data_IF_366555689630
#
_entry.id   IF_366555689630
#
_cell.length_a   1.000
_cell.length_b   1.000
_cell.length_c   1.000
_cell.angle_alpha   90.00
_cell.angle_beta   90.00
_cell.angle_gamma   90.00
#
_symmetry.space_group_name_H-M   'P 1'
#
loop_
_entity.id
_entity.type
_entity.pdbx_description
1 polymer ?
#
# COMPACT_ATOMS: atom_id res chain seq x y z
N UNK A 1 4.87 -10.88 -24.21
CA UNK A 1 3.97 -12.07 -24.26
C UNK A 1 2.89 -11.83 -22.99
N UNK A 2 2.97 -11.82 -21.93
CA UNK A 2 2.05 -11.25 -20.75
C UNK A 2 1.28 -10.08 -20.81
N UNK A 3 1.98 -8.50 -20.73
CA UNK A 3 1.55 -7.41 -21.18
C UNK A 3 1.17 -7.40 -22.61
N UNK A 4 1.34 -8.29 -23.57
CA UNK A 4 0.31 -7.73 -24.77
C UNK A 4 -0.58 -8.50 -24.66
N UNK A 5 -0.84 -9.48 -24.24
CA UNK A 5 -2.47 -10.45 -23.70
C UNK A 5 -3.13 -9.21 -22.90
N UNK A 6 -2.76 -8.94 -21.93
CA UNK A 6 -3.30 -7.84 -21.21
C UNK A 6 -4.14 -6.78 -21.82
N UNK A 7 -2.89 -5.59 -22.81
CA UNK A 7 -3.37 -4.91 -23.66
C UNK A 7 -4.78 -5.22 -24.69
N UNK A 8 -4.46 -6.59 -25.48
CA UNK A 8 -5.45 -7.09 -26.04
C UNK A 8 -6.77 -7.43 -25.33
N UNK A 9 -7.00 -7.62 -24.21
CA UNK A 9 -8.55 -7.45 -23.58
C UNK A 9 -8.37 -5.98 -22.85
N UNK A 10 -7.84 -5.27 -23.04
CA UNK A 10 -8.20 -4.18 -22.59
C UNK A 10 -8.68 -3.53 -23.99
N UNK A 11 -8.49 -3.33 -25.08
CA UNK A 11 -9.07 -3.53 -26.08
C UNK A 11 -10.44 -3.74 -26.52
N UNK A 12 -10.11 -4.92 -26.15
CA UNK A 12 -11.87 -5.50 -26.35
C UNK A 12 -12.76 -4.76 -25.44
N UNK A 13 -12.36 -4.22 -24.15
CA UNK A 13 -13.11 -3.25 -23.75
C UNK A 13 -13.75 -2.21 -23.97
N UNK A 14 -12.96 -1.69 -25.12
CA UNK A 14 -13.33 -0.68 -25.80
C UNK A 14 -14.17 -1.19 -27.12
N UNK A 15 -14.34 -2.27 -27.39
CA UNK A 15 -15.70 -3.12 -28.58
C UNK A 15 -16.84 -3.14 -27.56
N UNK A 16 -16.82 -3.31 -26.21
CA UNK A 16 -18.10 -3.47 -25.56
C UNK A 16 -18.35 -2.49 -25.27
N UNK A 17 -18.34 -0.98 -25.02
CA UNK A 17 -18.51 0.15 -25.45
C UNK A 17 -19.55 0.75 -26.18
N UNK A 18 -19.35 0.04 -27.47
CA UNK A 18 -20.69 0.58 -28.26
C UNK A 18 -21.79 -0.60 -28.74
N UNK A 19 -21.80 -1.98 -27.23
CA UNK A 19 -23.29 -2.33 -27.30
C UNK A 19 -24.35 -1.47 -26.51
N UNK A 20 -25.51 -1.47 -27.02
CA UNK A 20 -26.31 -0.60 -26.36
C UNK A 20 -26.81 -0.46 -25.52
N UNK A 21 -26.27 -1.89 -24.59
CA UNK A 21 -27.10 -2.13 -23.02
C UNK A 21 -26.24 -1.85 -21.71
N UNK A 22 -24.34 -1.96 -22.34
CA UNK A 22 -23.26 -1.68 -21.49
C UNK A 22 -22.25 -0.15 -21.74
N UNK A 23 -22.74 0.31 -22.64
CA UNK A 23 -22.32 1.50 -23.28
C UNK A 23 -22.45 2.47 -22.39
N UNK A 24 -23.77 3.05 -21.80
CA UNK A 24 -23.66 3.78 -21.30
C UNK A 24 -23.31 4.02 -19.68
N UNK A 25 -23.52 2.81 -18.91
CA UNK A 25 -22.46 2.50 -18.04
C UNK A 25 -21.39 2.28 -17.63
N UNK A 26 -20.61 1.76 -19.11
CA UNK A 26 -18.84 2.27 -18.76
C UNK A 26 -18.75 3.42 -19.51
N UNK A 27 -19.26 4.54 -19.87
CA UNK A 27 -19.39 5.99 -20.00
C UNK A 27 -19.12 6.55 -18.76
N UNK A 28 -20.39 6.39 -18.28
CA UNK A 28 -20.40 6.85 -16.47
C UNK A 28 -19.27 6.61 -15.80
N UNK A 29 -19.08 5.13 -15.74
CA UNK A 29 -17.67 5.06 -15.20
C UNK A 29 -16.62 5.71 -15.47
N UNK A 30 -16.32 6.02 -16.36
CA UNK A 30 -14.88 6.28 -17.22
C UNK A 30 -14.93 7.75 -16.75
N UNK A 31 -15.61 8.38 -16.59
CA UNK A 31 -16.59 9.81 -16.02
C UNK A 31 -16.21 10.11 -14.55
N UNK A 32 -16.57 9.02 -13.96
CA UNK A 32 -16.26 8.80 -12.57
C UNK A 32 -14.55 8.32 -11.76
N UNK A 33 -14.38 7.87 -12.94
CA UNK A 33 -12.59 7.30 -13.16
C UNK A 33 -11.78 8.68 -12.56
N UNK A 34 -12.02 9.53 -13.62
CA UNK A 34 -11.31 10.94 -13.52
C UNK A 34 -10.91 11.13 -12.18
N UNK A 35 -12.04 11.52 -11.36
CA UNK A 35 -12.21 12.10 -9.99
C UNK A 35 -11.59 11.23 -8.89
N UNK A 36 -12.50 9.86 -9.44
CA UNK A 36 -10.95 8.48 -8.37
C UNK A 36 -9.47 9.18 -8.80
N UNK A 37 -8.85 9.32 -9.76
CA UNK A 37 -7.48 9.57 -9.60
C UNK A 37 -7.29 10.14 -8.73
N UNK A 38 -7.53 11.37 -8.37
CA UNK A 38 -7.47 12.47 -7.44
C UNK A 38 -7.13 11.73 -6.06
N UNK A 39 -8.52 10.98 -5.92
CA UNK A 39 -8.78 10.23 -4.29
C UNK A 39 -7.88 8.95 -4.50
N UNK A 40 -6.80 8.31 -5.56
CA UNK A 40 -5.82 6.79 -5.35
C UNK A 40 -4.69 7.76 -4.66
N UNK A 41 -4.30 9.28 -5.40
CA UNK A 41 -3.66 9.93 -5.00
C UNK A 41 -2.80 10.36 -3.30
N UNK A 42 -4.24 10.34 -2.63
CA UNK A 42 -4.22 10.29 -1.75
C UNK A 42 -3.88 8.99 -0.81
N UNK A 43 -4.64 8.20 -1.50
CA UNK A 43 -4.40 6.84 -0.71
C UNK A 43 -2.62 6.73 -0.67
N UNK A 44 -2.29 6.60 -1.82
CA UNK A 44 -0.87 6.67 -2.42
C UNK A 44 -0.06 7.20 -1.22
N UNK A 45 -0.19 8.19 -0.97
CA UNK A 45 0.38 9.36 -0.19
C UNK A 45 0.40 8.80 1.33
N UNK A 46 -0.68 8.65 1.72
CA UNK A 46 -0.75 8.06 3.06
C UNK A 46 -0.27 6.58 3.17
N UNK A 47 -0.08 5.56 2.41
CA UNK A 47 0.45 4.41 2.07
C UNK A 47 2.21 4.59 2.18
N UNK A 48 2.34 5.29 1.37
CA UNK A 48 4.13 5.77 1.42
C UNK A 48 4.57 6.46 2.97
N UNK A 49 3.47 7.22 3.26
CA UNK A 49 3.64 7.60 4.81
C UNK A 49 4.06 6.77 6.01
N UNK A 50 2.79 5.74 6.19
CA UNK A 50 3.20 4.20 6.76
C UNK A 50 4.48 4.16 6.97
N UNK A 51 4.52 4.02 5.17
CA UNK A 51 5.82 2.63 5.01
C UNK A 51 6.99 3.63 5.23
N UNK A 52 7.15 4.79 5.37
CA UNK A 52 8.45 5.16 5.91
C UNK A 52 8.71 5.59 7.15
N UNK A 53 7.37 5.74 7.97
CA UNK A 53 7.47 5.54 9.20
C UNK A 53 7.69 4.35 10.05
N UNK A 54 6.88 3.16 9.56
CA UNK A 54 7.52 1.83 10.35
C UNK A 54 8.60 1.26 9.85
N UNK A 55 8.91 1.90 8.62
CA UNK A 55 10.84 1.20 8.30
C UNK A 55 12.10 2.04 9.67
N UNK A 56 11.54 4.01 9.41
CA UNK A 56 12.23 4.56 10.09
C UNK A 56 12.66 4.09 12.11
N UNK A 57 11.67 3.98 12.29
CA UNK A 57 11.36 3.12 13.85
C UNK A 57 12.27 1.60 13.88
N UNK A 58 11.79 0.98 12.81
CA UNK A 58 12.90 -0.41 12.90
C UNK A 58 13.90 -0.02 12.93
N UNK A 59 14.72 0.52 12.25
CA UNK A 59 15.87 1.04 12.04
C UNK A 59 16.77 1.77 12.96
N UNK A 60 16.02 2.68 13.83
CA UNK A 60 16.16 3.26 14.84
C UNK A 60 17.05 2.67 16.00
N UNK A 61 16.89 1.68 16.68
CA UNK A 61 17.96 0.66 17.46
C UNK A 61 19.16 0.00 16.87
N UNK A 62 19.23 -0.07 15.21
CA UNK A 62 20.34 -0.35 14.48
C UNK A 62 21.69 0.45 14.71
N UNK A 63 21.16 1.44 14.72
CA UNK A 63 22.68 2.27 15.01
C UNK A 63 23.18 2.13 16.10
N UNK A 64 22.74 1.42 17.14
CA UNK A 64 23.68 1.43 18.36
C UNK A 64 24.35 0.23 18.40
N UNK A 65 25.29 -0.66 17.44
CA UNK A 65 26.17 -1.38 18.18
C UNK A 65 26.33 -2.64 18.30
N UNK A 66 25.31 -3.11 18.19
CA UNK A 66 25.02 -5.06 18.12
C UNK A 66 25.49 -5.38 16.73
N UNK A 67 26.67 -6.09 16.92
CA UNK A 67 27.76 -6.65 16.23
C UNK A 67 26.49 -8.05 16.75
N UNK A 68 26.43 -8.11 15.23
CA UNK A 68 25.75 -9.94 14.82
C UNK A 68 27.28 -10.77 14.55
N UNK A 69 28.15 -10.97 15.26
CA UNK A 69 29.33 -11.89 15.26
C UNK A 69 30.60 -11.04 13.99
N UNK A 70 30.67 -10.14 14.46
CA UNK A 70 31.79 -9.27 14.30
C UNK A 70 31.78 -9.05 12.07
N UNK A 71 30.02 -9.25 11.33
CA UNK A 71 29.93 -8.63 10.45
C UNK A 71 29.72 -7.56 10.04
N UNK A 72 29.99 -6.69 9.56
CA UNK A 72 29.02 -4.99 9.05
C UNK A 72 28.10 -5.68 8.59
N UNK A 73 26.78 -5.63 9.41
CA UNK A 73 25.23 -5.27 8.88
C UNK A 73 25.32 -4.65 7.86
N UNK A 74 25.25 -4.70 6.50
CA UNK A 74 25.10 -4.45 5.51
C UNK A 74 24.44 -3.23 5.40
N UNK A 75 24.22 -2.00 5.67
CA UNK A 75 23.50 -1.00 5.65
C UNK A 75 23.43 -0.19 4.46
N UNK A 76 23.88 -1.02 3.85
CA UNK A 76 23.29 -0.21 1.90
C UNK A 76 22.35 0.27 2.10
N UNK A 77 21.73 1.61 2.29
CA UNK A 77 21.11 2.46 1.61
C UNK A 77 20.81 2.50 0.41
N UNK A 78 20.74 1.10 0.22
CA UNK A 78 20.03 0.89 -1.60
C UNK A 78 18.39 1.41 -1.49
N UNK A 79 18.17 2.69 -1.79
CA UNK A 79 16.93 3.77 -2.26
C UNK A 79 15.98 2.39 -2.50
N UNK A 80 16.26 1.85 -3.67
CA UNK A 80 15.52 0.90 -4.07
C UNK A 80 14.85 -0.53 -4.15
N UNK A 81 15.90 -0.95 -2.46
CA UNK A 81 15.64 -2.31 -1.67
C UNK A 81 14.57 -1.48 -1.08
N UNK A 82 14.66 -0.27 -0.40
CA UNK A 82 13.98 0.19 0.89
C UNK A 82 12.74 0.67 -0.07
N UNK A 83 12.29 0.79 -0.77
CA UNK A 83 11.04 1.19 -1.67
C UNK A 83 10.62 -0.23 -1.88
N UNK A 84 11.14 -1.06 -2.63
CA UNK A 84 10.33 -2.43 -3.05
C UNK A 84 9.72 -3.16 -1.35
N UNK A 85 10.44 -2.94 -0.50
CA UNK A 85 10.28 -3.53 0.84
C UNK A 85 9.13 -2.69 1.30
N UNK A 86 9.03 -1.22 1.25
CA UNK A 86 8.13 -0.40 2.24
C UNK A 86 6.71 -0.61 1.63
N UNK A 87 6.91 -0.48 -0.25
CA UNK A 87 5.45 -0.52 -0.93
C UNK A 87 4.94 -2.03 -0.13
N UNK A 88 5.69 -3.47 -0.97
CA UNK A 88 5.13 -4.70 -1.02
C UNK A 88 4.38 -4.58 0.43
N UNK A 89 4.57 -4.85 1.80
CA UNK A 89 4.03 -5.09 2.76
C UNK A 89 2.55 -4.44 2.76
N UNK A 90 3.07 -3.13 2.74
CA UNK A 90 1.96 -1.77 2.75
C UNK A 90 0.73 -2.21 2.01
N UNK A 91 0.88 -2.26 0.29
CA UNK A 91 -0.04 -3.01 -0.41
C UNK A 91 -1.23 -4.49 -0.18
N UNK A 92 -0.37 -5.34 0.63
CA UNK A 92 -0.88 -6.10 1.19
C UNK A 92 -1.92 -6.29 2.26
N UNK A 93 -1.37 -4.55 3.28
CA UNK A 93 -2.11 -4.15 4.17
C UNK A 93 -3.17 -3.87 4.34
N UNK A 94 -3.47 -3.48 2.45
CA UNK A 94 -4.82 -2.74 2.17
C UNK A 94 -5.77 -3.77 1.56
N UNK A 95 -5.20 -5.05 1.15
CA UNK A 95 -6.25 -5.81 0.86
C UNK A 95 -6.25 -7.07 2.33
N UNK A 96 -6.56 -6.49 3.74
CA UNK A 96 -6.63 -7.12 5.15
C UNK A 96 -5.47 -8.13 5.24
N UNK A 97 -5.09 -8.76 4.45
CA UNK A 97 -3.71 -9.48 4.55
C UNK A 97 -2.57 -9.25 5.57
N UNK A 98 -2.61 -9.20 6.95
CA UNK A 98 -1.64 -9.30 7.55
C UNK A 98 -0.62 -10.13 7.63
N UNK A 99 0.04 -9.87 6.67
CA UNK A 99 1.87 -10.62 6.44
C UNK A 99 2.26 -10.90 8.51
N UNK A 100 2.05 -12.35 8.67
CA UNK A 100 2.63 -12.59 9.88
C UNK A 100 4.25 -12.91 9.92
N UNK A 101 5.06 -11.42 9.69
CA UNK A 101 6.20 -11.32 9.41
C UNK A 101 6.58 -11.44 10.97
N UNK A 102 6.00 -12.66 12.03
CA UNK A 102 6.85 -12.58 13.14
C UNK A 102 8.86 -13.10 12.72
N UNK A 103 8.63 -12.22 12.25
CA UNK A 103 10.91 -11.62 11.67
C UNK A 103 11.37 -11.14 13.79
N UNK A 104 11.60 -11.97 14.17
CA UNK A 104 12.76 -12.29 14.94
C UNK A 104 13.04 -10.93 16.06
N UNK A 105 11.68 -10.32 16.30
CA UNK A 105 12.13 -9.62 17.36
C UNK A 105 12.12 -9.89 19.14
N UNK A 106 12.04 -11.43 18.83
CA UNK A 106 12.71 -12.10 20.43
C UNK A 106 14.19 -11.84 20.82
N UNK A 107 14.84 -10.66 20.39
CA UNK A 107 16.50 -10.51 20.56
C UNK A 107 16.70 -9.10 20.75
N UNK A 108 15.51 -8.28 21.29
CA UNK A 108 16.11 -6.82 21.64
C UNK A 108 15.04 -6.18 22.58
N UNK A 109 15.54 -5.53 23.92
CA UNK A 109 14.30 -5.42 24.80
C UNK A 109 14.06 -3.59 24.50
N UNK A 110 13.29 -3.68 23.99
CA UNK A 110 12.41 -2.07 23.66
C UNK A 110 11.27 -2.21 23.29
N UNK A 111 10.51 -2.49 24.43
CA UNK A 111 9.09 -3.50 24.32
C UNK A 111 8.05 -2.21 23.63
N UNK A 112 8.96 -0.57 24.25
CA UNK A 112 7.95 0.83 23.66
C UNK A 112 7.97 0.96 22.26
N UNK A 113 9.31 0.54 21.58
CA UNK A 113 9.32 0.82 20.31
C UNK A 113 8.31 -0.01 18.97
N UNK A 114 8.32 -1.59 19.85
CA UNK A 114 7.42 -2.32 19.41
C UNK A 114 6.17 -1.87 19.21
N UNK A 115 5.28 -2.10 20.40
CA UNK A 115 3.99 -1.60 20.34
C UNK A 115 3.78 -0.33 20.06
N UNK A 116 4.36 1.16 19.75
CA UNK A 116 4.35 2.28 18.91
C UNK A 116 4.34 1.77 17.28
N UNK A 117 4.88 0.96 17.03
CA UNK A 117 5.04 0.00 15.03
C UNK A 117 3.63 -0.93 15.07
N UNK A 118 3.11 -1.31 16.06
CA UNK A 118 1.80 -2.11 16.12
C UNK A 118 0.62 -1.06 16.14
N UNK A 119 0.84 0.23 16.95
CA UNK A 119 -0.54 1.51 17.42
C UNK A 119 -0.40 1.92 15.84
N UNK A 120 0.75 2.68 15.44
CA UNK A 120 1.02 3.13 13.99
C UNK A 120 0.08 2.06 13.21
N UNK A 121 0.43 0.76 12.85
CA UNK A 121 -0.74 -0.02 12.08
C UNK A 121 -1.77 0.09 12.20
N UNK A 122 -2.58 -0.45 13.56
CA UNK A 122 -3.71 0.48 13.77
C UNK A 122 -4.83 1.29 13.45
N UNK A 123 -3.73 2.24 13.50
CA UNK A 123 -4.03 3.77 13.11
C UNK A 123 -4.53 4.26 11.44
N UNK A 124 -2.73 3.08 10.96
CA UNK A 124 -3.51 3.02 9.37
C UNK A 124 -4.30 2.64 9.09
N UNK A 125 -4.26 1.22 9.31
CA UNK A 125 -5.88 0.54 8.77
C UNK A 125 -7.46 1.07 9.20
N UNK A 126 -7.54 1.65 9.97
CA UNK A 126 -8.62 2.20 10.62
C UNK A 126 -8.96 3.47 9.96
N UNK A 127 -7.54 4.37 9.25
CA UNK A 127 -7.71 5.41 8.40
C UNK A 127 -7.92 4.98 7.24
N UNK A 128 -7.24 4.28 7.05
CA UNK A 128 -7.54 3.48 5.47
C UNK A 128 -8.76 2.69 5.13
N UNK A 129 -8.87 1.61 5.94
CA UNK A 129 -9.62 1.26 5.54
C UNK A 129 -11.31 1.19 5.94
N UNK A 130 -11.24 2.17 7.39
CA UNK A 130 -12.54 2.44 7.49
C UNK A 130 -13.23 4.09 7.11
N UNK A 131 -11.69 4.63 6.67
CA UNK A 131 -12.11 5.86 6.49
C UNK A 131 -12.28 6.71 4.46
N UNK A 132 -10.71 6.14 4.60
CA UNK A 132 -10.56 6.34 2.88
C UNK A 132 -11.27 5.37 2.61
N UNK A 133 -11.61 4.01 2.34
CA UNK A 133 -12.44 2.96 1.59
C UNK A 133 -13.64 3.26 1.86
N UNK A 134 -14.80 3.80 2.95
CA UNK A 134 -15.83 4.11 3.33
C UNK A 134 -16.34 5.71 2.36
N UNK A 135 -15.11 6.50 2.57
CA UNK A 135 -15.06 7.83 1.64
C UNK A 135 -14.97 7.25 0.16
N UNK A 136 -14.20 6.61 -0.74
CA UNK A 136 -13.93 6.34 -1.69
C UNK A 136 -15.06 5.63 -2.22
N UNK A 137 -16.67 4.49 -1.57
CA UNK A 137 -17.77 4.34 -1.62
C UNK A 137 -18.88 4.89 -1.69
N UNK A 138 -18.67 6.15 -0.77
CA UNK A 138 -19.77 7.25 -1.26
C UNK A 138 -19.02 8.51 -1.73
N UNK A 139 -18.17 8.45 -2.38
CA UNK A 139 -18.08 9.37 -3.93
C UNK A 139 -18.61 8.73 -5.03
N UNK A 140 -18.42 7.31 -5.24
CA UNK A 140 -18.85 6.78 -5.94
C UNK A 140 -20.51 6.51 -6.19
N UNK A 141 -21.36 6.12 -5.01
CA UNK A 141 -22.43 6.50 -4.50
C UNK A 141 -22.88 7.57 -5.06
N UNK A 142 -22.16 8.63 -4.74
CA UNK A 142 -22.71 10.21 -5.07
C UNK A 142 -22.93 10.60 -6.64
N UNK A 143 -21.84 9.81 -7.20
CA UNK A 143 -21.70 10.03 -8.84
C UNK A 143 -22.78 9.21 -9.67
N UNK A 144 -22.98 8.13 -9.23
CA UNK A 144 -23.98 7.34 -9.89
C UNK A 144 -25.51 7.89 -9.41
#
# INVERSE_FOLDING_TARGET
>A
MAIDVELWWLRSLSFIIILPFLGPQIVAITKMLKDLSFFLIIIAIVMIGYGVASRSMTYYPKANGVTDNGNPIDTSFGGKAVFANILYPVYYLLHTQFGNERTNLDSQPDAGWSIANHVLLAIHMIFVNILLTNLLIAMFSKRF
#
